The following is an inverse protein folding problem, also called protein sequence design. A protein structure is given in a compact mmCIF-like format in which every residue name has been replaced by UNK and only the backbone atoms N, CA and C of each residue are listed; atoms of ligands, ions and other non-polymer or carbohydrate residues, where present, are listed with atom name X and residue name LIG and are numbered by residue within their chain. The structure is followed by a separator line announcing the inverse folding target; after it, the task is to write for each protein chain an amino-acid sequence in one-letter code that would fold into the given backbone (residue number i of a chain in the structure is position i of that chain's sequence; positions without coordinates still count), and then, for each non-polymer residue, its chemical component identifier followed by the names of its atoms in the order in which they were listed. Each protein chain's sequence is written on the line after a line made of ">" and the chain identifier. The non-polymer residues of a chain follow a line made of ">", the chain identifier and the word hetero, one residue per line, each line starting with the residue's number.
data_IF_336239215551
#
_entry.id   IF_336239215551
#
_cell.length_a   1.000
_cell.length_b   1.000
_cell.length_c   1.000
_cell.angle_alpha   90.00
_cell.angle_beta   90.00
_cell.angle_gamma   90.00
#
_symmetry.space_group_name_H-M   'P 1'
#
loop_
_entity.id
_entity.type
_entity.pdbx_description
1 polymer ?
#
# COMPACT_ATOMS: atom_id res chain seq x y z
N UNK A 1 -44.68 -8.73 17.15
CA UNK A 1 -43.69 -8.97 18.40
C UNK A 1 -44.16 -7.99 19.31
N UNK A 2 -44.40 -8.63 20.80
CA UNK A 2 -44.18 -8.15 22.26
C UNK A 2 -43.17 -8.23 22.44
N UNK A 3 -42.77 -6.98 23.14
CA UNK A 3 -41.24 -7.02 24.08
C UNK A 3 -41.60 -8.07 25.22
N UNK A 4 -40.80 -8.92 25.86
CA UNK A 4 -40.50 -10.13 26.25
C UNK A 4 -40.82 -11.30 26.22
N UNK A 5 -41.72 -11.61 24.85
CA UNK A 5 -42.07 -12.30 23.83
C UNK A 5 -40.76 -13.85 23.90
N UNK A 6 -41.34 -14.96 23.97
CA UNK A 6 -40.32 -15.99 23.92
C UNK A 6 -40.76 -16.25 22.15
N UNK A 7 -39.41 -16.64 22.24
CA UNK A 7 -39.21 -16.74 20.27
C UNK A 7 -38.85 -18.44 20.15
N UNK A 8 -39.13 -18.96 19.22
CA UNK A 8 -39.10 -20.38 19.28
C UNK A 8 -37.89 -20.33 18.25
N UNK A 9 -36.89 -21.11 18.14
CA UNK A 9 -35.51 -21.39 17.61
C UNK A 9 -36.12 -22.19 16.20
N UNK A 10 -36.34 -21.88 14.90
CA UNK A 10 -35.99 -22.51 14.13
C UNK A 10 -34.86 -23.16 13.52
N UNK A 11 -34.07 -22.27 12.51
CA UNK A 11 -32.93 -22.88 12.73
C UNK A 11 -31.65 -22.24 13.06
N UNK A 12 -30.55 -22.12 12.82
CA UNK A 12 -29.39 -21.24 13.42
C UNK A 12 -27.98 -21.56 12.49
N UNK A 13 -27.78 -20.87 11.52
CA UNK A 13 -26.60 -21.00 10.94
C UNK A 13 -25.46 -20.53 11.26
N UNK A 14 -23.98 -21.12 11.71
CA UNK A 14 -22.92 -20.50 12.04
C UNK A 14 -21.90 -21.25 11.00
N UNK A 15 -21.12 -19.69 10.29
CA UNK A 15 -20.17 -19.73 9.39
C UNK A 15 -19.12 -19.30 9.79
N UNK A 16 -17.66 -19.90 9.55
CA UNK A 16 -16.66 -19.89 9.85
C UNK A 16 -16.35 -18.70 8.84
N UNK A 17 -15.53 -17.48 9.09
CA UNK A 17 -15.25 -16.41 8.61
C UNK A 17 -13.93 -16.05 8.71
N UNK A 18 -12.88 -16.13 7.85
CA UNK A 18 -11.39 -15.35 7.93
C UNK A 18 -11.80 -13.96 7.36
N UNK A 19 -10.62 -13.13 8.21
CA UNK A 19 -10.20 -11.39 7.95
C UNK A 19 -9.58 -11.43 6.63
N UNK A 20 -10.01 -10.14 6.04
CA UNK A 20 -9.61 -9.86 4.93
C UNK A 20 -8.19 -8.62 4.90
N UNK A 21 -7.53 -8.74 4.44
CA UNK A 21 -6.34 -7.71 3.96
C UNK A 21 -7.20 -6.59 3.66
N UNK A 22 -6.68 -5.59 3.66
CA UNK A 22 -6.76 -4.03 3.06
C UNK A 22 -6.70 -4.50 1.99
N UNK A 23 -7.85 -3.67 0.79
CA UNK A 23 -8.16 -4.03 -0.63
C UNK A 23 -6.40 -3.18 -1.14
N UNK A 24 -6.10 -3.87 -2.44
CA UNK A 24 -4.90 -3.49 -3.23
C UNK A 24 -5.20 -1.76 -3.99
N UNK A 25 -4.67 -1.10 -3.98
CA UNK A 25 -5.27 -0.29 -4.91
C UNK A 25 -5.63 -0.35 -6.40
N UNK A 26 -6.83 0.01 -7.11
CA UNK A 26 -7.00 0.39 -8.30
C UNK A 26 -6.00 1.76 -8.84
N UNK A 27 -5.96 2.18 -9.82
CA UNK A 27 -5.70 3.71 -10.52
C UNK A 27 -6.41 4.27 -9.59
N UNK A 28 -8.50 4.26 -9.88
CA UNK A 28 -8.76 4.99 -9.06
C UNK A 28 -8.88 5.39 -8.19
N UNK A 29 -8.86 4.07 -7.35
CA UNK A 29 -9.01 4.33 -5.92
C UNK A 29 -6.96 5.18 -5.17
N UNK A 30 -6.42 4.98 -6.13
CA UNK A 30 -5.12 5.57 -5.86
C UNK A 30 -5.27 7.03 -6.00
N UNK A 31 -6.03 7.67 -6.98
CA UNK A 31 -6.55 8.98 -7.72
C UNK A 31 -7.23 9.36 -6.26
N UNK A 32 -8.07 8.60 -5.79
CA UNK A 32 -8.74 8.92 -4.56
C UNK A 32 -8.21 9.18 -3.47
N UNK A 33 -7.20 8.40 -2.83
CA UNK A 33 -6.20 8.46 -2.32
C UNK A 33 -5.32 9.91 -1.97
N UNK A 34 -4.58 10.00 -3.19
CA UNK A 34 -3.72 10.87 -3.88
C UNK A 34 -4.73 12.24 -3.28
N UNK A 35 -5.65 12.66 -3.62
CA UNK A 35 -6.53 14.08 -3.55
C UNK A 35 -7.01 13.89 -2.15
N UNK A 36 -7.50 12.83 -1.58
CA UNK A 36 -7.50 12.78 -0.27
C UNK A 36 -6.07 13.53 0.54
N UNK A 37 -5.05 13.32 0.24
CA UNK A 37 -4.07 13.50 1.02
C UNK A 37 -3.68 15.08 0.35
N UNK A 38 -4.24 15.06 -0.23
CA UNK A 38 -4.09 16.82 -0.92
C UNK A 38 -2.33 16.72 -2.02
N UNK A 39 -2.36 15.21 -2.35
CA UNK A 39 -0.60 14.85 -3.23
C UNK A 39 -1.15 15.05 -4.83
N UNK A 40 -0.56 15.96 -5.25
CA UNK A 40 -0.67 16.06 -7.13
C UNK A 40 -2.38 16.64 -7.27
N UNK A 41 -2.52 17.15 -8.64
CA UNK A 41 -3.78 17.73 -9.00
C UNK A 41 -4.21 17.10 -10.03
N UNK A 42 -5.89 17.30 -10.27
CA UNK A 42 -5.98 16.41 -11.27
C UNK A 42 -5.22 16.83 -13.32
N UNK A 43 -4.11 17.65 -13.12
CA UNK A 43 -2.88 17.36 -14.24
C UNK A 43 -2.46 16.64 -14.14
N UNK A 44 -1.94 15.80 -12.64
CA UNK A 44 -0.71 15.31 -12.34
C UNK A 44 -1.28 13.58 -12.32
N UNK A 45 -2.58 13.37 -11.94
CA UNK A 45 -2.56 12.06 -11.28
C UNK A 45 -2.53 10.90 -12.25
N UNK A 46 -2.98 11.21 -13.70
CA UNK A 46 -2.65 10.25 -14.80
C UNK A 46 -1.21 9.91 -15.28
N UNK A 47 -0.48 11.10 -15.37
CA UNK A 47 0.95 11.07 -15.52
C UNK A 47 2.19 10.55 -14.78
N UNK A 48 1.41 11.04 -13.21
CA UNK A 48 2.35 10.15 -11.64
C UNK A 48 2.20 8.56 -12.01
N UNK A 49 0.77 8.29 -11.82
CA UNK A 49 0.70 7.04 -12.18
C UNK A 49 1.31 6.02 -13.39
N UNK A 50 1.29 6.48 -14.29
CA UNK A 50 1.61 6.29 -15.40
C UNK A 50 3.13 6.11 -15.74
N UNK A 51 3.95 7.30 -15.08
CA UNK A 51 5.01 7.43 -14.87
C UNK A 51 6.17 5.81 -13.77
N UNK A 52 5.24 5.71 -12.64
CA UNK A 52 5.65 5.15 -11.87
C UNK A 52 5.85 3.04 -12.00
N UNK A 53 4.34 3.29 -13.03
CA UNK A 53 4.56 1.76 -13.86
C UNK A 53 5.35 1.96 -15.00
N UNK A 54 5.59 3.08 -15.82
CA UNK A 54 6.41 2.78 -17.08
C UNK A 54 8.30 2.63 -16.42
N UNK A 55 8.15 3.31 -15.34
CA UNK A 55 9.47 2.67 -14.71
C UNK A 55 10.03 2.01 -14.05
N UNK A 56 8.47 1.00 -13.80
CA UNK A 56 8.72 -0.42 -13.61
C UNK A 56 8.63 -0.70 -12.01
N UNK A 57 8.33 0.50 -11.06
CA UNK A 57 8.20 0.45 -9.55
C UNK A 57 7.26 -0.34 -9.39
N UNK A 58 5.87 -0.56 -10.16
CA UNK A 58 4.54 -0.59 -9.70
C UNK A 58 4.09 -1.60 -11.04
N UNK A 59 3.77 -2.61 -11.01
CA UNK A 59 2.97 -3.13 -11.70
C UNK A 59 1.39 -3.36 -11.90
N UNK A 60 0.61 -3.29 -12.61
CA UNK A 60 -1.09 -3.97 -12.91
C UNK A 60 -1.47 -4.58 -13.22
N UNK A 61 -1.54 -5.78 -12.60
CA UNK A 61 -2.04 -7.68 -12.59
C UNK A 61 -3.34 -7.43 -12.04
N UNK A 62 -3.88 -8.74 -12.33
CA UNK A 62 -4.61 -9.69 -11.88
C UNK A 62 -3.82 -11.17 -11.48
N UNK A 63 -4.55 -11.35 -10.14
CA UNK A 63 -3.64 -13.00 -9.90
C UNK A 63 -4.78 -13.35 -9.71
N UNK A 64 -4.87 -14.48 -9.90
CA UNK A 64 -5.86 -15.73 -9.66
C UNK A 64 -6.00 -15.96 -8.23
N UNK A 65 -7.06 -16.22 -7.36
CA UNK A 65 -7.16 -16.34 -5.70
C UNK A 65 -7.14 -18.43 -6.29
N UNK A 66 -6.69 -18.36 -4.61
CA UNK A 66 -6.22 -19.40 -4.29
C UNK A 66 -7.87 -20.30 -3.45
N UNK A 67 -8.33 -21.55 -3.97
CA UNK A 67 -9.39 -22.06 -3.05
C UNK A 67 -9.74 -22.59 -1.67
N UNK A 68 -10.11 -21.91 -0.80
CA UNK A 68 -10.14 -22.36 0.88
C UNK A 68 -11.52 -22.89 1.50
N UNK A 69 -11.43 -23.70 1.57
CA UNK A 69 -12.07 -24.03 3.04
C UNK A 69 -12.83 -23.79 3.90
N UNK A 70 -13.83 -23.74 4.20
CA UNK A 70 -14.24 -23.08 5.23
C UNK A 70 -15.34 -23.89 6.17
N UNK A 71 -15.70 -23.73 7.20
CA UNK A 71 -16.63 -24.32 7.60
C UNK A 71 -18.41 -24.14 7.77
N UNK A 72 -19.34 -24.53 8.11
CA UNK A 72 -20.86 -23.84 7.87
C UNK A 72 -21.59 -25.44 8.91
N UNK A 73 -21.72 -24.54 10.15
CA UNK A 73 -22.90 -25.33 10.95
C UNK A 73 -24.35 -25.05 10.87
N UNK A 74 -25.25 -25.95 10.65
CA UNK A 74 -26.34 -25.95 10.74
C UNK A 74 -27.00 -26.26 11.49
N UNK A 75 -27.96 -25.69 12.41
CA UNK A 75 -28.74 -26.42 13.01
C UNK A 75 -30.12 -26.70 12.97
N UNK A 76 -30.85 -27.57 12.64
CA UNK A 76 -32.39 -27.67 12.75
C UNK A 76 -32.85 -28.99 12.93
N UNK A 77 -34.46 -28.88 13.99
CA UNK A 77 -34.86 -29.41 14.74
C UNK A 77 -33.56 -30.22 16.01
N UNK A 78 -33.20 -29.35 16.55
CA UNK A 78 -31.40 -30.02 17.51
C UNK A 78 -31.10 -31.21 17.11
N UNK A 79 -30.70 -31.11 15.72
CA UNK A 79 -29.70 -32.15 15.19
C UNK A 79 -28.84 -31.01 14.46
N UNK A 80 -27.18 -31.42 14.58
CA UNK A 80 -26.70 -30.19 14.09
C UNK A 80 -25.72 -31.25 12.53
N UNK A 81 -25.75 -29.96 11.69
CA UNK A 81 -25.20 -31.04 10.36
C UNK A 81 -23.59 -30.20 10.41
N UNK A 82 -22.51 -30.76 9.98
CA UNK A 82 -21.47 -29.64 9.86
C UNK A 82 -21.32 -30.00 7.89
N UNK A 83 -21.02 -29.00 7.45
CA UNK A 83 -20.48 -28.91 5.81
C UNK A 83 -19.05 -28.01 5.47
N UNK A 84 -18.87 -28.67 5.16
CA UNK A 84 -17.04 -27.38 4.39
C UNK A 84 -17.17 -27.04 3.35
N UNK A 85 -17.77 -25.92 2.80
CA UNK A 85 -17.94 -25.43 2.15
C UNK A 85 -16.33 -24.72 1.10
N UNK A 86 -16.42 -24.70 0.26
CA UNK A 86 -15.36 -24.17 -0.75
C UNK A 86 -15.17 -22.42 -0.90
N UNK A 87 -14.93 -21.23 -0.67
CA UNK A 87 -14.17 -20.12 -1.23
C UNK A 87 -13.33 -19.59 -1.83
N UNK A 88 -12.86 -18.64 -2.59
CA UNK A 88 -11.72 -18.34 -3.82
C UNK A 88 -11.38 -17.38 -2.80
N UNK A 89 -10.06 -17.31 -2.21
CA UNK A 89 -9.26 -16.21 -1.48
C UNK A 89 -8.17 -15.81 -1.91
N UNK A 90 -8.15 -14.39 -1.86
CA UNK A 90 -6.93 -13.98 -2.45
C UNK A 90 -7.19 -13.19 -3.74
N UNK A 91 -8.06 -13.66 -4.79
CA UNK A 91 -8.44 -13.01 -5.69
C UNK A 91 -8.17 -11.36 -5.85
N UNK A 92 -6.98 -11.02 -7.00
CA UNK A 92 -7.33 -9.90 -7.39
C UNK A 92 -7.28 -9.44 -8.70
N UNK A 93 -8.09 -8.21 -9.13
CA UNK A 93 -7.93 -8.01 -10.84
C UNK A 93 -7.71 -6.37 -10.88
N UNK A 94 -6.74 -6.15 -11.31
CA UNK A 94 -6.19 -5.33 -12.03
C UNK A 94 -6.00 -4.27 -11.11
N UNK A 95 -5.64 -4.62 -10.08
CA UNK A 95 -4.71 -4.08 -8.89
C UNK A 95 -3.15 -3.92 -9.28
N UNK A 96 -2.60 -2.87 -8.20
CA UNK A 96 -1.08 -2.58 -8.14
C UNK A 96 -0.40 -2.50 -7.34
N UNK A 97 0.49 -3.21 -8.33
CA UNK A 97 1.34 -4.30 -6.84
C UNK A 97 2.78 -3.22 -6.91
N UNK A 98 3.02 -3.53 -5.81
CA UNK A 98 5.26 -2.80 -6.03
C UNK A 98 6.04 -3.74 -6.50
N UNK A 99 6.88 -2.90 -7.55
CA UNK A 99 7.96 -4.47 -7.95
C UNK A 99 9.38 -4.60 -6.70
N UNK A 100 10.22 -5.45 -6.97
CA UNK A 100 11.21 -5.05 -5.73
C UNK A 100 12.25 -4.36 -6.18
N UNK A 101 11.84 -3.93 -7.57
CA UNK A 101 12.80 -2.42 -8.02
C UNK A 101 12.34 -1.12 -7.09
N UNK A 102 10.78 -1.37 -7.05
CA UNK A 102 9.63 -0.20 -6.29
C UNK A 102 10.09 -0.04 -5.11
N UNK A 103 10.00 -1.44 -4.16
CA UNK A 103 10.45 -1.25 -2.80
C UNK A 103 11.92 -0.96 -2.38
N UNK A 104 12.75 -1.26 -3.05
CA UNK A 104 14.38 -0.91 -2.76
C UNK A 104 14.26 0.49 -2.86
N UNK A 105 13.79 0.85 -4.23
CA UNK A 105 13.69 2.39 -4.10
C UNK A 105 13.09 3.37 -3.17
N UNK A 106 12.17 3.10 -2.55
CA UNK A 106 11.71 3.33 -1.91
C UNK A 106 12.20 3.33 -0.21
N UNK A 107 12.56 2.10 -0.16
CA UNK A 107 13.42 1.82 1.41
C UNK A 107 14.51 2.69 1.17
N UNK A 108 15.59 2.93 0.41
CA UNK A 108 16.38 3.80 0.40
C UNK A 108 16.01 5.48 0.26
N UNK A 109 14.71 5.93 -0.28
CA UNK A 109 14.43 7.16 -0.25
C UNK A 109 13.81 7.38 1.38
N UNK A 110 13.29 6.27 1.62
CA UNK A 110 12.84 6.83 3.20
C UNK A 110 13.55 6.92 4.39
N UNK A 111 15.11 6.09 4.40
CA UNK A 111 16.16 6.16 4.98
C UNK A 111 16.92 7.29 4.66
N UNK A 112 17.08 7.69 3.60
CA UNK A 112 18.16 8.81 3.65
C UNK A 112 17.36 10.11 3.30
N UNK A 113 16.28 10.13 2.61
CA UNK A 113 15.47 11.96 2.77
C UNK A 113 14.44 12.05 3.10
N UNK A 114 13.81 11.12 4.51
CA UNK A 114 12.54 11.54 5.18
C UNK A 114 11.50 12.10 5.39
N UNK A 115 12.33 13.47 5.13
CA UNK A 115 11.86 14.71 4.65
C UNK A 115 10.76 15.09 3.74
N UNK A 116 11.73 14.48 2.36
CA UNK A 116 11.11 15.12 1.37
C UNK A 116 9.99 13.85 0.64
N UNK A 117 9.97 12.95 0.99
CA UNK A 117 9.52 11.87 0.93
C UNK A 117 8.17 11.71 1.90
N UNK A 118 7.96 12.57 3.07
CA UNK A 118 6.87 12.73 3.37
C UNK A 118 5.91 13.00 3.32
N UNK A 119 4.43 12.66 3.08
CA UNK A 119 3.46 12.87 2.84
C UNK A 119 2.68 14.06 2.37
N UNK A 120 3.07 14.48 4.16
CA UNK A 120 2.87 16.18 4.19
C UNK A 120 3.27 16.88 4.09
N UNK A 121 5.10 16.63 3.43
CA UNK A 121 5.86 17.75 2.89
C UNK A 121 5.37 17.90 1.35
N UNK A 122 4.96 16.89 0.84
CA UNK A 122 4.45 17.12 -0.72
C UNK A 122 3.10 17.58 -0.56
N UNK A 123 2.71 17.09 0.02
CA UNK A 123 1.05 18.48 -0.85
C UNK A 123 1.10 19.41 -0.18
N UNK A 124 1.84 19.87 1.35
CA UNK A 124 2.10 21.19 1.66
C UNK A 124 3.00 21.91 0.23
N UNK A 125 3.80 21.41 -0.41
CA UNK A 125 4.49 21.90 -1.43
C UNK A 125 3.42 22.49 -2.96
N UNK A 126 2.59 21.09 -2.78
CA UNK A 126 1.52 21.15 -4.09
C UNK A 126 0.54 22.46 -3.41
N UNK A 127 0.63 22.62 -2.04
CA UNK A 127 -0.02 23.67 -1.49
C UNK A 127 0.46 25.33 -1.69
N UNK A 128 1.57 25.21 -1.18
CA UNK A 128 2.65 26.34 -1.93
C UNK A 128 2.55 27.17 -3.12
N UNK A 129 2.68 25.97 -4.04
CA UNK A 129 2.48 25.72 -5.35
C UNK A 129 1.11 26.72 -5.97
N UNK A 130 0.20 26.20 -5.39
CA UNK A 130 -1.04 26.92 -5.55
C UNK A 130 -1.41 28.53 -5.40
N UNK A 131 -0.48 28.75 -4.42
CA UNK A 131 -0.49 29.96 -3.24
C UNK A 131 0.09 31.10 -4.27
N UNK A 132 1.08 29.96 -4.72
CA UNK A 132 2.29 31.12 -6.01
C UNK A 132 1.72 31.35 -7.10
N UNK A 133 1.12 29.98 -7.82
CA UNK A 133 0.03 30.53 -8.73
C UNK A 133 -1.06 31.60 -8.65
N UNK A 134 -1.38 31.69 -7.61
CA UNK A 134 -2.08 33.25 -6.79
C UNK A 134 -1.55 34.19 -6.57
N UNK A 135 -0.26 34.80 -6.85
CA UNK A 135 0.72 35.78 -6.71
C UNK A 135 0.85 36.07 -5.43
N UNK A 136 0.47 35.35 -4.12
CA UNK A 136 0.57 35.26 -2.70
C UNK A 136 1.60 35.20 -2.03
N UNK A 137 2.61 34.11 -2.64
CA UNK A 137 4.23 33.78 -1.85
C UNK A 137 5.01 34.24 -3.46
N UNK A 138 6.01 34.39 -2.87
CA UNK A 138 7.41 34.66 -3.53
C UNK A 138 7.94 33.33 -4.09
N UNK A 139 7.74 32.53 -5.35
CA UNK A 139 8.76 31.45 -5.57
C UNK A 139 9.62 31.57 -5.25
N UNK A 140 10.96 32.52 -5.95
CA UNK A 140 11.89 31.89 -5.28
C UNK A 140 12.21 31.93 -3.83
N UNK A 141 11.45 32.52 -2.97
CA UNK A 141 11.83 32.08 -1.69
C UNK A 141 11.42 30.77 -0.79
N UNK A 142 10.39 30.65 -1.74
CA UNK A 142 9.79 28.98 -1.40
C UNK A 142 11.04 28.04 -1.67
N UNK A 143 11.55 28.19 -3.23
CA UNK A 143 12.57 27.72 -4.07
C UNK A 143 14.09 27.39 -2.84
N UNK A 144 14.38 28.70 -2.75
CA UNK A 144 15.62 28.94 -1.65
C UNK A 144 15.17 27.85 -0.71
N UNK A 145 13.95 27.97 0.73
CA UNK A 145 13.83 27.01 1.98
C UNK A 145 13.83 25.59 1.49
N UNK A 146 13.45 25.17 0.40
CA UNK A 146 13.17 23.71 -0.40
C UNK A 146 15.02 23.64 -0.27
N UNK A 147 15.53 24.22 -1.49
CA UNK A 147 17.02 23.65 -1.74
C UNK A 147 17.69 23.85 -1.37
N UNK A 148 18.18 24.55 -0.36
CA UNK A 148 19.52 24.49 0.57
C UNK A 148 19.27 23.38 1.68
N UNK A 149 18.09 22.75 2.53
CA UNK A 149 18.33 21.84 2.67
C UNK A 149 18.67 20.46 2.17
N UNK A 150 17.84 20.21 1.03
CA UNK A 150 17.78 18.99 0.05
C UNK A 150 19.30 19.37 -0.67
N UNK A 151 20.15 19.97 -0.56
CA UNK A 151 21.28 20.13 -1.07
C UNK A 151 21.83 19.58 0.15
N UNK A 152 22.35 19.89 1.33
CA UNK A 152 22.89 19.00 2.06
C UNK A 152 22.47 17.82 2.49
N UNK A 153 21.67 17.37 2.25
CA UNK A 153 21.01 15.80 2.44
C UNK A 153 21.80 15.15 0.99
N UNK A 154 21.82 15.88 -0.01
CA UNK A 154 22.40 15.39 -0.81
C UNK A 154 23.93 14.71 -0.83
N UNK A 155 24.64 15.73 -0.05
CA UNK A 155 25.63 15.96 0.37
C UNK A 155 26.09 14.74 1.12
N UNK A 156 25.72 14.85 2.36
CA UNK A 156 25.91 13.60 3.29
C UNK A 156 25.45 12.30 3.34
N UNK A 157 24.78 11.75 2.00
CA UNK A 157 23.87 10.67 1.24
C UNK A 157 25.14 10.04 0.54
N UNK A 158 25.66 11.16 -0.09
CA UNK A 158 26.90 10.96 -0.98
C UNK A 158 27.69 9.81 -0.61
N UNK A 159 28.29 10.91 0.64
CA UNK A 159 29.39 10.07 1.07
C UNK A 159 29.11 8.90 2.51
N UNK A 160 27.93 8.89 3.19
CA UNK A 160 27.32 8.08 3.88
C UNK A 160 27.02 6.61 3.09
N UNK A 161 26.41 6.99 2.42
CA UNK A 161 25.34 5.61 1.48
C UNK A 161 26.31 4.54 0.98
N UNK A 162 26.23 3.26 1.37
CA UNK A 162 26.49 2.39 0.88
C UNK A 162 25.44 2.31 -1.00
N UNK A 163 26.07 1.66 -1.77
CA UNK A 163 25.19 1.89 -2.96
C UNK A 163 23.90 0.64 -2.23
N UNK A 164 22.61 1.28 -3.29
CA UNK A 164 21.51 0.14 -1.94
C UNK A 164 21.78 -1.11 -2.68
N UNK A 165 22.63 -2.33 -2.72
CA UNK A 165 22.85 -3.50 -3.35
C UNK A 165 21.63 -4.39 -3.85
N UNK A 166 20.00 -3.77 -3.60
CA UNK A 166 19.03 -4.82 -3.31
C UNK A 166 19.08 -5.76 -2.86
N UNK A 167 19.51 -6.05 -1.89
CA UNK A 167 19.80 -7.08 -0.94
C UNK A 167 18.58 -6.31 0.16
N UNK A 168 17.34 -7.22 0.64
CA UNK A 168 16.52 -7.01 1.63
C UNK A 168 16.81 -8.39 2.56
N UNK A 169 16.63 -8.22 3.83
CA UNK A 169 16.71 -9.52 5.06
C UNK A 169 15.27 -10.22 5.12
N UNK A 170 15.54 -11.28 5.00
CA UNK A 170 13.78 -11.87 5.27
C UNK A 170 13.79 -12.70 6.15
N UNK A 171 14.60 -12.62 6.78
CA UNK A 171 14.31 -13.60 8.33
C UNK A 171 15.64 -14.19 8.59
N UNK A 172 15.73 -15.44 9.54
CA UNK A 172 16.38 -16.32 9.83
C UNK A 172 16.10 -17.69 9.31
N UNK A 173 16.78 -18.68 8.00
CA UNK A 173 16.41 -20.11 7.66
C UNK A 173 16.31 -20.77 8.95
N UNK A 174 14.89 -21.62 9.16
CA UNK A 174 14.38 -22.19 10.35
C UNK A 174 15.30 -23.78 10.71
N UNK A 175 16.42 -23.71 9.59
CA UNK A 175 16.96 -25.17 9.93
C UNK A 175 18.27 -24.90 9.97
N UNK A 176 19.15 -23.88 9.38
CA UNK A 176 20.71 -23.60 9.82
C UNK A 176 20.61 -22.15 10.69
N UNK A 177 19.80 -21.43 11.04
CA UNK A 177 19.70 -19.91 11.46
C UNK A 177 20.64 -18.78 10.88
N UNK A 178 20.67 -18.81 9.52
CA UNK A 178 21.51 -18.05 9.06
C UNK A 178 20.86 -16.64 8.66
N UNK A 179 20.94 -16.07 8.33
CA UNK A 179 19.92 -14.82 7.67
C UNK A 179 19.90 -14.97 6.23
N UNK A 180 18.71 -14.80 5.79
CA UNK A 180 18.03 -15.25 4.56
C UNK A 180 18.00 -13.82 3.22
N UNK A 181 19.07 -13.68 2.62
CA UNK A 181 18.64 -12.25 2.03
C UNK A 181 18.12 -12.54 0.35
N UNK A 182 16.74 -11.44 0.15
CA UNK A 182 16.68 -11.66 -1.09
C UNK A 182 17.89 -10.62 -1.67
N UNK A 183 17.67 -11.28 -2.99
CA UNK A 183 18.80 -10.00 -4.07
C UNK A 183 18.61 -10.05 -5.54
N UNK A 184 17.85 -8.52 -5.63
CA UNK A 184 17.80 -8.62 -7.29
C UNK A 184 18.76 -8.43 -8.41
N UNK A 185 18.43 -9.43 -9.18
CA UNK A 185 19.40 -10.48 -10.32
C UNK A 185 19.10 -9.11 -11.19
N UNK A 186 20.55 -9.63 -11.50
CA UNK A 186 20.53 -8.23 -12.94
C UNK A 186 20.04 -9.07 -14.25
#
# INVERSE_FOLDING_TARGET
>A
MKEGGRLALQDMTATERFDRPSPRFTEASLVKKLEELGIGRPSTYAPTISTVQKRGYVVKESREGTPRNYRVLHLDQGAVRAETATENHGAEKQKLFPTDIGMVVNDFLVEHFPSIVDLHFTAKVEEEFDVIAEGREDWRAMLKRFYHPFHETIGQVKETAEKATGARLLGEDPESGRPVYARIGR
#
